data_IF_236567931353
#
_entry.id   IF_236567931353
#
_cell.length_a   1.000
_cell.length_b   1.000
_cell.length_c   1.000
_cell.angle_alpha   90.00
_cell.angle_beta   90.00
_cell.angle_gamma   90.00
#
_symmetry.space_group_name_H-M   'P 1'
#
loop_
_entity.id
_entity.type
_entity.pdbx_description
1 polymer ?
#
# COMPACT_ATOMS: atom_id res chain seq x y z
N UNK A 1 17.01 -50.88 -77.66
CA UNK A 1 16.39 -52.17 -76.86
C UNK A 1 15.73 -51.53 -75.60
N UNK A 2 14.26 -52.11 -75.67
CA UNK A 2 13.66 -51.59 -74.45
C UNK A 2 12.95 -52.92 -74.43
N UNK A 3 13.13 -53.37 -72.73
CA UNK A 3 11.91 -54.03 -71.84
C UNK A 3 11.50 -53.21 -70.39
N UNK A 4 10.44 -53.11 -70.79
CA UNK A 4 9.35 -53.20 -69.78
C UNK A 4 9.19 -54.20 -69.06
N UNK A 5 8.90 -54.42 -67.52
CA UNK A 5 8.19 -55.39 -67.15
C UNK A 5 7.39 -54.47 -65.70
N UNK A 6 5.87 -54.76 -65.64
CA UNK A 6 4.73 -54.14 -64.60
C UNK A 6 4.32 -55.87 -64.36
N UNK A 7 4.33 -56.26 -62.98
CA UNK A 7 3.42 -57.11 -62.22
C UNK A 7 3.44 -57.32 -60.76
N UNK A 8 2.70 -56.85 -60.11
CA UNK A 8 1.23 -57.24 -59.64
C UNK A 8 1.16 -58.84 -59.31
N UNK A 9 1.24 -59.34 -58.46
CA UNK A 9 0.29 -60.75 -58.02
C UNK A 9 1.29 -61.36 -56.97
N UNK A 10 1.04 -61.41 -55.16
CA UNK A 10 0.82 -62.32 -54.32
C UNK A 10 0.00 -61.60 -53.50
N UNK A 11 -1.06 -61.96 -54.06
CA UNK A 11 -2.29 -61.35 -52.80
C UNK A 11 -2.53 -63.27 -52.43
N UNK A 12 -3.16 -63.23 -51.10
CA UNK A 12 -3.75 -64.60 -50.30
C UNK A 12 -2.83 -65.38 -50.23
N UNK A 13 -2.27 -65.59 -49.08
CA UNK A 13 -1.97 -66.75 -48.83
C UNK A 13 -1.26 -66.63 -47.05
N UNK A 14 -1.68 -65.73 -46.78
CA UNK A 14 -1.24 -65.44 -44.74
C UNK A 14 -2.29 -65.07 -44.67
N UNK A 15 -3.82 -65.07 -44.08
CA UNK A 15 -4.71 -65.01 -43.30
C UNK A 15 -5.22 -66.51 -42.66
N UNK A 16 -3.99 -67.02 -42.80
CA UNK A 16 -4.10 -68.63 -41.49
C UNK A 16 -2.72 -68.95 -40.84
N UNK A 17 -1.71 -68.27 -40.38
CA UNK A 17 -0.67 -68.20 -40.10
C UNK A 17 -0.26 -66.89 -38.51
N UNK A 18 -1.49 -66.26 -38.49
CA UNK A 18 -1.17 -65.49 -37.39
C UNK A 18 -1.93 -65.46 -36.16
N UNK A 19 -2.62 -66.66 -35.85
CA UNK A 19 -2.97 -66.95 -35.01
C UNK A 19 -2.40 -68.01 -34.05
N UNK A 20 -2.31 -67.88 -32.97
CA UNK A 20 -1.62 -68.64 -32.04
C UNK A 20 -0.31 -68.97 -31.87
N UNK A 21 0.67 -68.40 -32.06
CA UNK A 21 1.75 -68.53 -31.05
C UNK A 21 2.86 -66.76 -30.83
N UNK A 22 3.39 -66.34 -30.06
CA UNK A 22 3.24 -66.84 -28.71
C UNK A 22 3.38 -65.25 -27.65
N UNK A 23 2.12 -65.74 -27.34
CA UNK A 23 2.23 -65.23 -25.53
C UNK A 23 3.36 -65.81 -25.27
N UNK A 24 4.29 -65.41 -24.29
CA UNK A 24 5.51 -65.85 -23.86
C UNK A 24 6.86 -65.58 -24.47
N UNK A 25 6.99 -64.40 -24.25
CA UNK A 25 8.34 -63.40 -24.08
C UNK A 25 8.35 -62.20 -23.46
N UNK A 26 7.87 -61.80 -22.56
CA UNK A 26 7.84 -60.57 -21.68
C UNK A 26 9.24 -61.01 -20.45
N UNK A 27 9.83 -60.09 -20.24
CA UNK A 27 10.96 -60.12 -19.45
C UNK A 27 12.88 -60.21 -19.67
N UNK A 28 12.59 -59.27 -20.88
CA UNK A 28 14.60 -58.72 -21.21
C UNK A 28 14.38 -57.66 -22.20
N UNK A 29 13.85 -56.64 -21.58
CA UNK A 29 15.06 -55.71 -22.61
C UNK A 29 13.96 -54.09 -22.03
N UNK A 30 14.01 -53.90 -20.74
CA UNK A 30 13.84 -52.34 -20.56
C UNK A 30 15.39 -52.00 -19.28
N UNK A 31 16.60 -51.66 -20.11
CA UNK A 31 17.65 -51.16 -19.76
C UNK A 31 17.68 -49.70 -21.20
N UNK A 32 17.95 -48.43 -20.58
CA UNK A 32 18.29 -47.59 -20.99
C UNK A 32 17.66 -46.97 -22.23
N UNK A 33 16.50 -46.09 -22.08
CA UNK A 33 15.82 -44.90 -22.74
C UNK A 33 14.76 -44.56 -22.32
N UNK A 34 14.75 -44.19 -20.36
CA UNK A 34 14.07 -43.23 -20.00
C UNK A 34 14.44 -42.44 -19.28
N UNK A 35 15.30 -41.90 -18.84
CA UNK A 35 15.96 -40.65 -17.80
C UNK A 35 15.60 -39.20 -18.56
N UNK A 36 14.78 -38.80 -18.54
CA UNK A 36 15.06 -37.57 -18.86
C UNK A 36 13.60 -36.33 -18.57
N UNK A 37 12.51 -37.23 -17.34
CA UNK A 37 11.39 -36.59 -16.81
C UNK A 37 11.20 -37.25 -15.12
N UNK A 38 11.07 -36.61 -13.98
CA UNK A 38 11.25 -36.56 -12.82
C UNK A 38 12.25 -36.05 -12.30
N UNK A 39 12.75 -35.12 -12.30
CA UNK A 39 13.62 -34.38 -11.34
C UNK A 39 13.05 -32.29 -11.54
N UNK A 40 11.65 -32.05 -11.07
CA UNK A 40 11.35 -30.74 -10.91
C UNK A 40 10.40 -30.88 -9.80
N UNK A 41 10.92 -31.58 -8.88
CA UNK A 41 10.04 -31.31 -7.36
C UNK A 41 10.85 -30.88 -6.62
N UNK A 42 10.94 -29.04 -6.56
CA UNK A 42 11.09 -28.59 -5.76
C UNK A 42 11.05 -26.85 -6.00
N UNK A 43 9.90 -25.86 -5.07
CA UNK A 43 10.47 -24.48 -5.42
C UNK A 43 9.27 -23.55 -6.70
N UNK A 44 7.77 -23.68 -6.46
CA UNK A 44 7.83 -22.30 -6.75
C UNK A 44 6.18 -22.07 -5.91
N UNK A 45 6.90 -21.96 -4.42
CA UNK A 45 5.81 -21.12 -3.75
C UNK A 45 6.94 -20.06 -3.83
N UNK A 46 5.79 -18.58 -5.14
CA UNK A 46 6.21 -17.90 -4.66
C UNK A 46 5.19 -16.96 -3.70
N UNK A 47 5.99 -17.12 -2.32
CA UNK A 47 5.59 -16.28 -1.49
C UNK A 47 6.22 -15.06 -2.00
N UNK A 48 4.90 -14.39 -2.24
CA UNK A 48 4.74 -12.80 -2.14
C UNK A 48 5.34 -12.31 -0.82
N UNK A 49 6.41 -12.23 -0.93
CA UNK A 49 7.96 -11.33 -0.47
C UNK A 49 7.34 -9.87 -0.33
N UNK A 50 6.06 -9.37 0.23
CA UNK A 50 5.96 -8.46 0.38
C UNK A 50 7.30 -7.35 0.78
N UNK A 51 7.62 -6.48 -0.03
CA UNK A 51 8.62 -5.87 0.53
C UNK A 51 8.97 -5.25 1.88
N UNK A 52 9.84 -6.04 2.65
CA UNK A 52 9.94 -5.19 3.88
C UNK A 52 10.20 -3.87 3.85
N UNK A 53 9.11 -3.14 4.54
CA UNK A 53 9.14 -1.58 4.65
C UNK A 53 10.59 -1.19 4.89
N UNK A 54 10.78 -0.22 3.67
CA UNK A 54 12.30 0.36 3.10
C UNK A 54 12.79 1.09 4.78
N UNK A 55 13.80 0.28 5.56
CA UNK A 55 14.16 1.09 6.16
C UNK A 55 14.14 2.50 6.45
N UNK A 56 13.91 2.82 7.52
CA UNK A 56 13.34 4.68 7.37
C UNK A 56 14.63 5.49 7.73
N UNK A 57 15.87 5.79 6.80
CA UNK A 57 16.81 5.94 6.70
C UNK A 57 16.15 7.38 6.35
N UNK A 58 16.83 8.20 7.14
CA UNK A 58 17.08 9.98 7.22
C UNK A 58 15.44 10.43 7.93
N UNK A 59 14.52 9.63 8.72
CA UNK A 59 13.35 10.22 9.26
C UNK A 59 14.18 10.65 10.35
N UNK A 60 13.89 11.98 11.09
CA UNK A 60 14.28 12.54 12.33
C UNK A 60 13.05 12.46 13.17
N UNK A 61 12.00 12.12 12.92
CA UNK A 61 11.12 11.85 14.13
C UNK A 61 10.78 10.54 13.21
N UNK A 62 10.23 10.21 14.60
CA UNK A 62 9.41 8.64 14.43
C UNK A 62 8.53 8.51 15.76
N UNK A 63 7.22 8.11 15.78
CA UNK A 63 6.76 7.53 17.20
C UNK A 63 5.55 6.72 15.98
N UNK A 64 5.94 5.31 16.85
CA UNK A 64 5.32 3.83 16.66
C UNK A 64 4.32 3.94 18.21
N UNK A 65 3.79 4.97 19.07
CA UNK A 65 2.67 4.82 20.14
C UNK A 65 3.52 3.89 21.28
N UNK A 66 4.74 2.94 21.48
CA UNK A 66 5.04 1.35 21.98
C UNK A 66 5.02 2.58 23.74
N UNK A 67 4.58 3.69 24.20
CA UNK A 67 4.22 3.63 25.35
C UNK A 67 3.05 4.26 25.38
N UNK A 68 3.00 3.27 27.31
CA UNK A 68 1.43 3.15 27.75
C UNK A 68 0.36 4.53 27.63
N UNK A 69 0.75 5.69 27.34
CA UNK A 69 0.22 6.88 27.51
C UNK A 69 0.87 7.29 26.36
N UNK A 70 -0.15 8.62 25.50
CA UNK A 70 0.48 9.52 24.55
C UNK A 70 2.01 10.11 24.91
N UNK A 71 2.71 10.49 24.48
CA UNK A 71 4.20 11.11 24.56
C UNK A 71 3.32 12.22 24.82
N UNK A 72 4.26 13.14 25.70
CA UNK A 72 4.25 14.42 26.67
C UNK A 72 4.00 15.36 25.08
N UNK A 73 5.07 15.29 23.95
CA UNK A 73 5.65 15.98 22.89
C UNK A 73 4.20 15.77 22.07
N UNK A 74 2.89 14.97 22.33
CA UNK A 74 2.03 15.49 21.58
C UNK A 74 1.07 16.49 22.27
N UNK A 75 0.05 17.42 21.30
CA UNK A 75 -0.64 18.43 21.78
C UNK A 75 -2.01 17.85 21.20
N UNK A 76 -3.17 18.11 22.28
CA UNK A 76 -4.20 17.42 21.73
C UNK A 76 -5.38 18.54 21.56
N UNK A 77 -5.38 18.66 20.16
CA UNK A 77 -6.70 20.51 19.89
C UNK A 77 -7.74 20.38 20.53
N UNK A 78 -8.35 18.74 20.04
CA UNK A 78 -9.73 18.77 20.09
C UNK A 78 -10.08 17.21 20.17
N UNK A 79 -10.54 16.55 20.95
CA UNK A 79 -11.07 15.09 20.52
C UNK A 79 -10.27 14.57 22.33
N UNK A 80 -10.37 13.30 22.21
CA UNK A 80 -9.46 12.94 22.97
C UNK A 80 -8.84 11.53 22.39
N UNK A 81 -7.52 10.92 22.56
CA UNK A 81 -6.24 10.06 22.19
C UNK A 81 -6.06 8.96 23.05
N UNK A 82 -6.16 7.77 22.76
CA UNK A 82 -5.87 6.79 23.72
C UNK A 82 -5.10 6.25 23.15
N UNK A 83 -4.03 5.43 23.66
CA UNK A 83 -3.01 4.24 23.22
C UNK A 83 -3.82 3.36 23.19
N UNK A 84 -3.74 2.65 22.63
CA UNK A 84 -4.14 0.82 22.16
C UNK A 84 -3.10 -0.02 22.21
N UNK A 85 -3.06 -1.15 22.43
CA UNK A 85 -2.44 -2.22 22.47
C UNK A 85 -3.08 -2.81 21.19
N UNK A 86 -2.64 -3.28 20.21
CA UNK A 86 -3.02 -4.50 19.12
C UNK A 86 -2.55 -5.84 19.62
N UNK A 87 -2.57 -6.88 18.75
CA UNK A 87 -1.46 -7.58 18.75
C UNK A 87 -0.60 -7.54 18.07
N UNK A 88 -0.09 -6.79 16.98
CA UNK A 88 1.10 -6.62 16.67
C UNK A 88 2.23 -5.30 17.23
N UNK A 89 1.11 -4.45 16.86
CA UNK A 89 1.67 -2.80 17.73
C UNK A 89 0.88 -2.18 18.39
N UNK A 90 1.37 -0.82 18.92
CA UNK A 90 0.31 -0.11 19.19
C UNK A 90 0.44 1.01 18.95
N UNK A 91 -1.19 1.71 18.72
CA UNK A 91 -1.52 2.57 18.17
C UNK A 91 -2.34 3.71 19.00
N UNK A 92 -2.29 5.07 18.69
CA UNK A 92 -3.04 6.03 18.65
C UNK A 92 -4.45 5.62 18.32
N UNK A 93 -5.72 5.99 18.81
CA UNK A 93 -6.66 5.67 18.96
C UNK A 93 -7.41 7.75 19.00
N UNK A 94 -7.87 7.65 17.70
CA UNK A 94 -8.74 9.25 18.19
C UNK A 94 -10.16 9.00 18.04
N UNK A 95 -10.46 9.89 19.33
CA UNK A 95 -11.44 9.88 19.25
C UNK A 95 -12.65 11.35 19.75
N UNK A 96 -14.08 11.16 19.18
CA UNK A 96 -14.59 12.65 19.52
C UNK A 96 -14.81 12.58 21.29
N UNK A 97 -14.50 14.06 21.59
CA UNK A 97 -15.24 14.45 22.87
C UNK A 97 -16.65 14.35 22.70
N UNK A 98 -17.18 14.96 21.53
CA UNK A 98 -18.58 16.19 21.53
C UNK A 98 -18.64 17.18 20.33
N UNK A 99 -17.50 16.86 19.70
CA UNK A 99 -16.92 17.82 18.30
C UNK A 99 -16.89 16.36 17.66
N UNK A 100 -17.24 16.33 16.68
CA UNK A 100 -16.83 15.67 15.79
C UNK A 100 -15.68 15.20 14.71
N UNK A 101 -14.70 16.41 15.45
CA UNK A 101 -13.25 16.14 14.48
C UNK A 101 -12.26 16.09 16.25
N UNK A 102 -11.50 15.41 15.97
CA UNK A 102 -10.12 15.12 16.52
C UNK A 102 -8.96 15.47 15.85
N UNK A 103 -8.30 16.39 16.62
CA UNK A 103 -6.63 16.82 16.09
C UNK A 103 -5.70 16.94 17.16
N UNK A 104 -4.39 16.43 16.49
CA UNK A 104 -3.27 16.40 17.42
C UNK A 104 -2.38 16.96 16.96
N UNK A 105 -1.38 18.00 17.54
CA UNK A 105 0.18 18.48 16.84
C UNK A 105 0.67 17.48 17.44
N UNK A 106 2.43 17.38 16.56
CA UNK A 106 3.64 16.75 17.13
C UNK A 106 4.74 17.46 16.54
N UNK A 107 5.95 16.45 16.71
CA UNK A 107 7.34 16.93 16.15
C UNK A 107 7.56 18.79 16.28
N UNK A 108 8.63 19.15 16.04
CA UNK A 108 9.13 20.35 15.74
C UNK A 108 7.91 21.08 14.67
N UNK A 109 7.93 22.22 14.76
CA UNK A 109 7.47 23.23 13.76
C UNK A 109 8.36 23.58 12.81
N UNK A 110 7.99 23.79 11.33
CA UNK A 110 8.60 24.30 10.40
C UNK A 110 7.59 25.42 9.39
N UNK A 111 8.50 25.69 8.41
CA UNK A 111 7.61 26.72 7.36
C UNK A 111 7.89 26.14 6.06
N UNK A 112 8.59 25.43 5.91
CA UNK A 112 8.84 24.08 4.57
C UNK A 112 9.42 23.50 4.49
N UNK A 113 10.14 22.68 3.55
CA UNK A 113 11.41 21.27 3.71
C UNK A 113 10.85 20.30 4.33
N UNK A 114 9.44 19.81 4.49
CA UNK A 114 8.98 18.72 5.64
C UNK A 114 8.37 18.05 5.03
N UNK A 115 8.84 16.47 4.64
CA UNK A 115 7.72 15.30 4.57
C UNK A 115 7.04 14.63 5.32
N UNK A 116 5.73 14.29 6.05
CA UNK A 116 5.13 13.60 7.31
C UNK A 116 4.68 12.39 6.26
N UNK A 117 4.92 10.99 6.57
CA UNK A 117 4.00 10.20 6.08
C UNK A 117 3.42 9.56 8.20
N UNK A 118 2.23 9.03 7.50
CA UNK A 118 1.63 8.35 8.91
C UNK A 118 0.25 7.39 8.32
N UNK A 119 0.03 6.34 9.27
CA UNK A 119 -0.66 5.51 9.08
C UNK A 119 -2.01 5.51 9.65
N UNK A 120 -3.81 5.04 9.19
CA UNK A 120 -4.92 5.32 9.47
C UNK A 120 -5.54 4.15 9.45
N UNK A 121 -5.61 3.42 10.16
CA UNK A 121 -6.84 2.72 10.13
C UNK A 121 -8.29 2.83 10.78
N UNK A 122 -9.46 3.04 9.77
CA UNK A 122 -10.85 3.01 10.21
C UNK A 122 -11.97 2.13 9.48
N UNK A 123 -12.65 2.18 10.29
CA UNK A 123 -13.72 0.97 10.09
C UNK A 123 -15.44 1.68 8.96
N UNK A 124 -15.77 0.93 8.01
CA UNK A 124 -16.68 1.47 7.03
C UNK A 124 -18.29 2.17 8.18
N UNK A 125 -18.41 2.76 7.54
CA UNK A 125 -20.17 3.51 8.50
C UNK A 125 -20.99 3.95 7.38
N UNK A 126 -22.45 4.03 7.69
CA UNK A 126 -23.35 4.65 7.06
C UNK A 126 -22.50 5.96 6.50
N UNK A 127 -21.99 6.86 7.36
CA UNK A 127 -21.66 8.17 6.67
C UNK A 127 -19.78 7.80 6.90
N UNK A 128 -18.99 7.77 6.24
CA UNK A 128 -17.72 6.77 6.48
C UNK A 128 -17.10 8.34 7.25
N UNK A 129 -16.18 7.99 8.14
CA UNK A 129 -15.25 8.89 8.72
C UNK A 129 -14.28 9.97 8.14
N UNK A 130 -13.89 10.55 7.85
CA UNK A 130 -12.55 11.42 7.05
C UNK A 130 -11.04 11.18 7.96
N UNK A 131 -10.01 11.07 7.27
CA UNK A 131 -8.63 11.26 7.77
C UNK A 131 -7.80 12.32 7.59
N UNK A 132 -6.91 12.48 8.35
CA UNK A 132 -5.89 13.71 7.22
C UNK A 132 -4.56 13.66 7.67
N UNK A 133 -3.39 13.66 7.35
CA UNK A 133 -2.24 14.15 8.07
C UNK A 133 -1.97 15.87 7.65
N UNK A 134 -0.93 16.35 8.37
CA UNK A 134 -1.40 18.06 8.27
C UNK A 134 -0.06 18.51 8.29
N UNK A 135 0.90 19.33 7.83
CA UNK A 135 1.73 20.43 7.89
C UNK A 135 1.73 21.81 7.81
N UNK A 136 2.62 22.54 8.24
CA UNK A 136 2.18 24.23 8.48
C UNK A 136 1.06 24.18 9.71
N UNK A 137 1.45 23.63 10.50
CA UNK A 137 0.59 24.13 11.50
C UNK A 137 -0.95 23.80 11.51
N UNK A 138 -2.35 24.99 12.09
CA UNK A 138 -3.84 24.71 11.68
C UNK A 138 -4.63 24.81 11.01
N UNK A 139 -3.60 25.88 10.19
CA UNK A 139 -3.99 26.51 8.85
C UNK A 139 -3.29 26.17 7.64
N UNK A 140 -2.54 25.07 7.55
CA UNK A 140 -1.62 24.66 6.98
C UNK A 140 -2.15 23.53 5.80
N UNK A 141 -1.15 22.83 4.99
CA UNK A 141 -1.92 22.01 4.60
C UNK A 141 -2.61 20.86 4.98
N UNK A 142 -3.88 20.24 4.58
CA UNK A 142 -3.75 19.13 5.23
C UNK A 142 -3.96 18.19 4.07
N UNK A 143 -3.86 16.60 3.54
CA UNK A 143 -3.66 15.54 2.61
C UNK A 143 -4.57 14.85 3.47
N UNK A 144 -6.40 14.87 3.17
CA UNK A 144 -7.48 13.81 3.69
C UNK A 144 -7.96 13.00 2.89
N UNK A 145 -8.18 12.08 3.37
CA UNK A 145 -9.13 11.21 2.74
C UNK A 145 -10.77 11.07 3.02
N UNK A 146 -11.27 11.25 1.75
CA UNK A 146 -13.02 11.00 2.10
C UNK A 146 -13.97 10.25 1.24
N UNK A 147 -13.86 9.18 2.37
CA UNK A 147 -14.61 8.09 1.55
C UNK A 147 -16.44 8.54 1.10
N UNK A 148 -16.64 9.21 1.79
CA UNK A 148 -18.23 9.71 1.26
C UNK A 148 -17.95 10.27 0.15
N UNK A 149 -17.17 10.67 -0.31
CA UNK A 149 -17.01 11.48 -1.90
C UNK A 149 -15.51 10.84 -2.69
N UNK A 150 -15.22 9.61 -2.65
CA UNK A 150 -14.16 9.09 -2.87
C UNK A 150 -13.23 9.74 -3.20
N UNK A 151 -12.80 10.66 -2.74
CA UNK A 151 -11.58 11.29 -3.05
C UNK A 151 -10.81 11.41 -2.07
N UNK A 152 -8.92 11.69 -2.38
CA UNK A 152 -8.01 12.68 -2.34
C UNK A 152 -8.01 13.56 -1.88
N UNK A 153 -8.67 14.87 -0.98
CA UNK A 153 -8.52 15.78 -1.04
C UNK A 153 -7.33 16.66 -0.64
N UNK A 154 -6.78 17.61 -0.85
CA UNK A 154 -5.94 19.01 -0.46
C UNK A 154 -6.47 20.09 0.06
N UNK A 155 -6.23 19.99 1.21
CA UNK A 155 -6.99 21.52 2.24
C UNK A 155 -5.72 22.62 2.16
N UNK A 156 -6.03 23.75 2.27
CA UNK A 156 -5.00 25.10 2.71
C UNK A 156 -6.20 25.62 3.55
N UNK A 157 -5.87 26.03 4.71
CA UNK A 157 -6.83 27.19 5.32
C UNK A 157 -8.09 26.29 5.65
N UNK A 158 -8.31 25.19 5.85
CA UNK A 158 -9.63 24.39 5.43
C UNK A 158 -10.70 24.12 4.77
N UNK A 159 -10.00 25.02 3.64
CA UNK A 159 -10.59 25.07 2.43
C UNK A 159 -10.38 24.35 1.34
N UNK A 160 -11.02 23.52 0.64
CA UNK A 160 -10.53 22.42 -0.49
C UNK A 160 -9.78 23.00 -1.46
N UNK A 161 -9.04 23.07 -1.87
CA UNK A 161 -7.85 23.52 -2.82
C UNK A 161 -7.45 22.35 -4.00
N UNK A 162 -7.37 21.50 -3.69
CA UNK A 162 -7.13 20.48 -5.26
C UNK A 162 -7.87 19.01 -4.67
N UNK A 163 -8.33 18.14 -5.47
CA UNK A 163 -8.84 17.08 -4.80
C UNK A 163 -8.53 15.85 -6.27
N UNK A 164 -8.67 14.81 -5.97
CA UNK A 164 -8.43 12.73 -7.24
C UNK A 164 -10.18 12.05 -6.95
N UNK A 165 -9.86 11.32 -7.95
CA UNK A 165 -10.77 10.36 -7.63
C UNK A 165 -9.67 9.38 -6.47
N UNK A 166 -10.09 8.64 -5.27
CA UNK A 166 -9.57 7.88 -4.60
C UNK A 166 -10.64 6.70 -3.87
N UNK A 167 -10.85 6.01 -4.43
CA UNK A 167 -11.35 4.82 -3.46
C UNK A 167 -11.08 4.02 -2.19
N UNK A 168 -11.36 4.59 -1.44
CA UNK A 168 -10.68 3.98 -0.11
C UNK A 168 -11.80 2.89 0.22
N UNK A 169 -10.95 1.67 0.87
CA UNK A 169 -11.78 0.30 1.65
C UNK A 169 -11.29 0.25 3.30
N UNK A 170 -12.27 0.10 3.99
CA UNK A 170 -12.21 -0.05 5.40
C UNK A 170 -11.70 -1.40 6.03
N UNK A 171 -11.30 -1.01 6.95
CA UNK A 171 -10.63 -2.56 7.78
C UNK A 171 -9.06 -2.83 7.28
N UNK A 172 -8.46 -1.97 6.95
CA UNK A 172 -6.89 -1.78 6.42
C UNK A 172 -6.39 -0.71 6.45
N UNK A 173 -4.86 -0.39 6.65
CA UNK A 173 -4.17 0.88 6.94
C UNK A 173 -3.88 1.47 5.91
N UNK A 174 -4.49 2.25 6.02
CA UNK A 174 -4.28 3.48 4.93
C UNK A 174 -3.14 4.45 5.42
N UNK A 175 -1.93 4.34 4.34
CA UNK A 175 -0.56 5.49 4.59
C UNK A 175 -0.90 6.60 3.60
N UNK A 176 -1.02 7.99 4.47
CA UNK A 176 -0.71 9.03 4.07
C UNK A 176 0.85 9.97 3.88
N UNK A 177 1.08 10.41 3.18
CA UNK A 177 2.42 10.97 3.02
C UNK A 177 2.03 12.22 1.99
N UNK A 178 2.46 13.60 3.16
CA UNK A 178 2.37 14.51 2.74
C UNK A 178 4.04 15.60 2.81
N UNK A 179 4.05 16.33 1.43
CA UNK A 179 5.58 17.37 1.52
C UNK A 179 4.86 18.43 0.88
N UNK A 180 6.27 19.10 1.51
CA UNK A 180 5.60 20.97 1.15
C UNK A 180 7.11 21.44 1.03
N UNK A 181 7.59 21.24 0.08
CA UNK A 181 8.86 22.43 -0.86
C UNK A 181 8.93 23.21 -1.39
N UNK A 182 9.46 23.73 -1.07
CA UNK A 182 9.99 25.11 -1.84
C UNK A 182 10.36 24.98 -3.50
N UNK A 183 9.97 26.07 -4.71
CA UNK A 183 10.36 25.90 -5.21
C UNK A 183 11.07 27.41 -5.86
N UNK A 184 11.58 27.03 -7.28
CA UNK A 184 12.38 28.45 -7.34
C UNK A 184 10.92 29.51 -7.62
N UNK A 185 11.41 31.34 -7.27
CA UNK A 185 10.30 32.09 -8.01
C UNK A 185 9.44 31.90 -6.36
N UNK A 186 9.48 32.01 -5.25
CA UNK A 186 8.73 31.73 -4.49
C UNK A 186 7.12 31.38 -4.45
N UNK A 187 7.40 29.96 -4.34
CA UNK A 187 6.50 29.12 -4.76
C UNK A 187 6.74 27.60 -4.22
N UNK A 188 5.61 26.87 -3.55
CA UNK A 188 5.76 26.05 -2.83
C UNK A 188 5.37 24.83 -3.56
N UNK A 189 5.49 23.76 -3.72
CA UNK A 189 4.88 22.46 -4.10
C UNK A 189 4.33 21.44 -3.08
N UNK A 190 3.16 21.56 -3.19
CA UNK A 190 3.00 20.19 -2.34
C UNK A 190 2.27 19.02 -2.97
N UNK A 191 2.85 17.93 -2.45
CA UNK A 191 2.71 16.69 -3.20
C UNK A 191 1.90 15.65 -1.99
N UNK A 192 1.15 14.95 -2.59
CA UNK A 192 0.75 14.26 -1.48
C UNK A 192 0.49 12.54 -2.55
N UNK A 193 0.67 12.11 -1.42
CA UNK A 193 0.49 10.25 -1.84
C UNK A 193 -0.62 9.56 -0.89
N UNK A 194 -0.95 8.65 -1.44
CA UNK A 194 -2.10 7.50 -0.39
C UNK A 194 -1.78 5.93 -1.09
N UNK A 195 -2.09 5.06 -0.17
CA UNK A 195 -2.20 3.69 -0.37
C UNK A 195 -2.71 2.73 0.47
N UNK A 196 -2.99 1.93 0.44
CA UNK A 196 -3.38 0.89 1.22
C UNK A 196 -2.66 -0.21 1.63
N UNK A 197 -2.45 -1.06 2.66
CA UNK A 197 -1.58 -1.76 2.89
C UNK A 197 -1.30 -3.43 2.26
N UNK A 198 -2.08 -3.25 1.37
CA UNK A 198 -2.11 -4.87 0.56
C UNK A 198 -1.71 -3.96 -1.05
N UNK A 199 -0.93 -2.41 -1.18
CA UNK A 199 -0.75 -1.75 -2.30
C UNK A 199 0.36 -1.63 -1.94
N UNK A 200 1.30 -1.37 -3.61
CA UNK A 200 2.41 -0.70 -3.19
C UNK A 200 2.42 0.54 -3.02
N UNK A 201 3.62 1.14 -2.67
CA UNK A 201 3.24 2.69 -2.35
C UNK A 201 3.59 3.19 -3.80
N UNK A 202 2.89 4.15 -4.29
CA UNK A 202 2.96 4.79 -5.21
C UNK A 202 4.73 5.33 -5.79
N UNK A 203 5.00 5.29 -6.78
CA UNK A 203 6.12 5.57 -7.35
C UNK A 203 5.59 7.35 -7.75
N UNK A 204 4.77 7.38 -8.86
CA UNK A 204 4.30 9.04 -8.81
C UNK A 204 3.66 9.31 -7.86
N UNK A 205 3.41 10.78 -7.85
CA UNK A 205 2.36 11.54 -6.43
C UNK A 205 1.04 11.27 -7.05
N UNK A 206 0.27 10.92 -6.10
CA UNK A 206 -0.98 10.85 -6.67
C UNK A 206 -1.80 12.15 -6.21
N UNK A 207 -1.82 13.13 -5.96
CA UNK A 207 -1.97 14.87 -6.24
C UNK A 207 -0.75 15.74 -5.91
N UNK A 208 -0.69 16.57 -6.94
CA UNK A 208 0.27 17.70 -6.54
C UNK A 208 -0.53 18.62 -7.29
N UNK A 209 -0.04 20.17 -5.97
CA UNK A 209 -0.22 21.26 -6.10
C UNK A 209 0.58 22.60 -5.70
N UNK A 210 0.51 23.78 -6.60
CA UNK A 210 1.80 24.86 -6.67
C UNK A 210 0.82 25.78 -5.87
N UNK A 211 1.47 26.78 -4.91
CA UNK A 211 1.08 27.70 -4.09
C UNK A 211 2.09 29.11 -3.83
N UNK A 212 1.42 30.30 -3.96
CA UNK A 212 2.08 31.22 -3.78
C UNK A 212 2.06 31.68 -3.02
N UNK A 213 1.18 31.23 -1.73
CA UNK A 213 1.52 31.80 -0.41
C UNK A 213 2.38 31.29 0.00
N UNK A 214 3.11 32.21 1.02
CA UNK A 214 4.23 31.04 1.90
C UNK A 214 3.68 30.46 2.79
N UNK A 215 3.95 29.36 3.42
CA UNK A 215 3.22 28.34 4.12
C UNK A 215 4.28 28.97 5.40
N UNK A 216 2.81 28.71 6.41
CA UNK A 216 3.35 29.50 8.04
C UNK A 216 4.06 28.21 8.72
N UNK A 217 5.42 28.66 9.69
CA UNK A 217 5.59 27.89 10.43
C UNK A 217 4.89 27.33 11.45
N UNK A 218 4.40 25.93 11.37
CA UNK A 218 4.14 25.41 12.27
C UNK A 218 4.06 23.60 12.40
N UNK A 219 3.55 23.15 13.48
CA UNK A 219 4.14 21.95 13.30
C UNK A 219 2.94 20.96 12.78
N UNK A 220 3.45 19.97 12.52
CA UNK A 220 2.91 18.50 11.87
C UNK A 220 1.67 18.33 12.61
N UNK A 221 0.49 17.65 12.05
CA UNK A 221 -0.63 17.28 12.58
C UNK A 221 -1.16 15.97 12.01
N UNK A 222 -2.09 14.98 12.59
CA UNK A 222 -3.02 14.58 12.23
C UNK A 222 -4.32 14.46 12.81
N UNK A 223 -5.38 14.63 12.11
CA UNK A 223 -6.76 15.24 12.25
C UNK A 223 -7.72 13.67 11.47
N UNK A 224 -9.21 13.40 12.52
CA UNK A 224 -10.10 12.58 12.61
C UNK A 224 -10.84 13.36 12.23
N UNK A 225 -12.26 13.43 11.49
CA UNK A 225 -13.89 13.59 11.82
C UNK A 225 -14.25 12.19 11.49
N UNK A 226 -14.94 12.19 12.70
CA UNK A 226 -16.00 10.69 13.31
C UNK A 226 -17.03 11.05 13.32
N UNK A 227 -17.86 10.26 12.40
CA UNK A 227 -19.42 10.44 12.19
C UNK A 227 -19.80 8.70 12.77
N UNK A 228 -20.59 9.29 13.74
CA UNK A 228 -21.27 8.09 14.59
C UNK A 228 -19.76 7.74 15.99
N UNK A 229 -18.91 8.41 16.08
CA UNK A 229 -17.87 7.84 17.09
C UNK A 229 -17.28 6.31 16.43
N UNK A 230 -17.19 6.29 15.64
CA UNK A 230 -16.52 5.01 15.31
C UNK A 230 -14.79 5.61 15.22
N UNK A 231 -14.13 5.01 16.21
CA UNK A 231 -12.76 5.58 16.56
C UNK A 231 -12.02 4.82 15.05
N UNK A 232 -10.93 6.32 14.74
CA UNK A 232 -9.68 5.90 13.89
C UNK A 232 -8.22 5.59 14.63
N UNK A 233 -7.71 4.45 14.42
CA UNK A 233 -6.28 4.48 14.68
C UNK A 233 -5.35 5.33 14.04
N UNK A 234 -3.94 5.84 14.57
CA UNK A 234 -3.24 6.26 14.02
C UNK A 234 -2.09 5.83 14.42
N UNK A 235 -0.75 5.47 13.40
CA UNK A 235 0.38 4.78 13.90
C UNK A 235 1.34 5.47 12.67
N UNK A 236 2.67 4.96 13.28
CA UNK A 236 3.85 4.89 12.18
C UNK A 236 4.28 6.58 11.92
N UNK A 237 4.44 7.64 12.74
CA UNK A 237 4.09 8.79 12.28
C UNK A 237 6.15 9.18 11.89
N UNK A 238 6.21 9.50 10.52
CA UNK A 238 7.18 9.65 10.28
C UNK A 238 7.82 11.13 9.83
N UNK A 239 8.49 11.98 9.80
CA UNK A 239 8.77 13.40 10.01
C UNK A 239 11.01 13.11 8.89
N UNK A 240 10.62 13.59 8.05
CA UNK A 240 12.42 13.83 7.09
C UNK A 240 11.78 15.57 6.69
N UNK A 241 13.30 16.02 6.96
CA UNK A 241 13.37 16.97 6.19
C UNK A 241 14.02 16.66 4.39
N UNK A 242 13.14 17.60 3.70
CA UNK A 242 13.34 17.32 2.42
C UNK A 242 14.50 17.74 2.27
N UNK A 243 15.29 17.46 1.54
CA UNK A 243 16.35 18.16 0.30
C UNK A 243 15.79 19.19 -0.62
N UNK A 244 16.42 20.15 -0.32
CA UNK A 244 15.83 21.49 -1.30
C UNK A 244 16.66 21.22 -2.99
#
# INVERSE_FOLDING_TARGET
MAIKINDVTFDRNLTELVGTATKYTNKSLKLTLRFSSILFFLSFVCGCVAPLPEPDKGAFYRESFESKSLPASFTVITGQVNIKRGEKNSYAVLQPDSKETVGILFGPAFSSGLRLEARFLAEDGEKSSTFAVGLNGLSGYKLRVNPNKQTLELLSNNALVHSVKYEWSAGQWTYLHLQVRELPGRQWLVEGKVWQEKQAKPKEWTLQWTDTARPENGQPSAWASLKKGNPIALDNIRLWITEE
#
